data_IF_331524914586
#
_entry.id   IF_331524914586
#
_cell.length_a   1.000
_cell.length_b   1.000
_cell.length_c   1.000
_cell.angle_alpha   90.00
_cell.angle_beta   90.00
_cell.angle_gamma   90.00
#
_symmetry.space_group_name_H-M   'P 1'
#
loop_
_entity.id
_entity.type
_entity.pdbx_description
1 polymer ?
#
# COMPACT_ATOMS: atom_id res chain seq x y z
N UNK A 1 12.91 -30.37 -6.35
CA UNK A 1 12.74 -29.05 -4.92
C UNK A 1 14.02 -29.25 -4.27
N UNK A 2 14.33 -28.22 -4.83
CA UNK A 2 15.85 -27.94 -3.73
C UNK A 2 15.47 -27.74 -2.20
N UNK A 3 15.98 -28.85 -1.65
CA UNK A 3 15.89 -28.47 0.02
C UNK A 3 16.89 -27.33 0.36
N UNK A 4 16.29 -26.56 1.16
CA UNK A 4 16.26 -25.31 1.48
C UNK A 4 17.83 -25.60 2.72
N UNK A 5 19.31 -25.45 2.68
CA UNK A 5 19.82 -25.96 3.45
C UNK A 5 19.45 -25.50 4.88
N UNK A 6 19.78 -26.06 6.35
CA UNK A 6 19.53 -25.67 7.59
C UNK A 6 19.75 -24.06 7.89
N UNK A 7 20.70 -23.81 7.34
CA UNK A 7 21.46 -22.70 7.84
C UNK A 7 20.29 -21.58 7.05
N UNK A 8 19.97 -21.70 5.42
CA UNK A 8 18.90 -20.72 4.89
C UNK A 8 17.59 -20.73 6.30
N UNK A 9 17.13 -22.14 6.43
CA UNK A 9 15.75 -22.13 6.96
C UNK A 9 16.11 -21.18 8.79
N UNK A 10 17.10 -20.75 8.91
CA UNK A 10 17.59 -20.27 10.04
C UNK A 10 17.88 -18.93 9.83
N UNK A 11 18.28 -18.07 8.72
CA UNK A 11 18.07 -17.18 8.30
C UNK A 11 16.69 -16.71 7.96
N UNK A 12 15.93 -17.38 7.29
CA UNK A 12 14.60 -16.85 6.94
C UNK A 12 13.95 -16.87 8.44
N UNK A 13 13.42 -17.63 9.00
CA UNK A 13 13.10 -17.30 10.94
C UNK A 13 13.96 -16.84 11.60
N UNK A 14 15.01 -16.14 11.45
CA UNK A 14 15.63 -14.84 12.02
C UNK A 14 14.60 -13.50 11.63
N UNK A 15 14.77 -13.46 10.13
CA UNK A 15 14.37 -12.39 9.26
C UNK A 15 13.07 -11.87 9.92
N UNK A 16 12.19 -13.18 10.09
CA UNK A 16 10.72 -13.49 10.05
C UNK A 16 10.84 -12.73 12.08
N UNK A 17 11.26 -13.76 12.39
CA UNK A 17 11.44 -13.25 13.93
C UNK A 17 11.34 -11.40 14.23
N UNK A 18 12.91 -10.96 13.41
CA UNK A 18 12.43 -9.49 13.71
C UNK A 18 11.64 -8.91 13.41
N UNK A 19 10.93 -8.98 11.69
CA UNK A 19 9.94 -7.94 11.57
C UNK A 19 8.56 -8.40 12.45
N UNK A 20 8.30 -9.17 13.05
CA UNK A 20 7.14 -9.73 14.34
C UNK A 20 8.00 -8.60 15.33
N UNK A 21 8.80 -9.10 15.95
CA UNK A 21 9.62 -7.99 17.06
C UNK A 21 9.34 -6.06 16.64
N UNK A 22 9.58 -6.07 15.66
CA UNK A 22 9.25 -4.72 14.82
C UNK A 22 7.87 -4.32 15.27
N UNK A 23 6.87 -5.11 14.63
CA UNK A 23 5.55 -4.79 14.61
C UNK A 23 4.85 -4.77 15.96
N UNK A 24 5.47 -5.95 16.82
CA UNK A 24 5.12 -5.51 18.04
C UNK A 24 5.50 -4.37 19.17
N UNK A 25 7.03 -3.91 18.64
CA UNK A 25 7.57 -3.09 19.52
C UNK A 25 7.04 -1.63 19.07
N UNK A 26 7.06 -1.51 17.43
CA UNK A 26 6.78 0.05 17.16
C UNK A 26 5.67 0.58 17.42
N UNK A 27 4.64 0.43 17.72
CA UNK A 27 3.52 1.16 18.42
C UNK A 27 4.32 1.47 19.72
N UNK A 28 4.68 0.92 20.35
CA UNK A 28 4.63 0.80 21.71
C UNK A 28 6.07 2.23 22.31
N UNK A 29 7.05 2.27 20.98
CA UNK A 29 8.16 2.71 21.46
C UNK A 29 8.08 3.83 20.24
N UNK A 30 6.76 4.37 19.90
CA UNK A 30 6.66 5.08 18.41
C UNK A 30 7.81 5.20 17.55
N UNK A 31 8.07 4.00 17.35
CA UNK A 31 9.09 3.90 16.05
C UNK A 31 8.53 3.74 14.77
N UNK A 32 9.15 4.86 13.93
CA UNK A 32 8.70 5.09 12.24
C UNK A 32 9.38 3.92 11.65
N UNK A 33 8.79 4.08 10.21
CA UNK A 33 9.05 3.23 9.33
C UNK A 33 10.42 3.16 8.62
N UNK A 34 11.49 4.20 9.11
CA UNK A 34 12.63 4.07 9.05
C UNK A 34 13.14 2.83 9.71
N UNK A 35 13.00 2.49 10.76
CA UNK A 35 13.39 1.61 12.07
C UNK A 35 13.38 -0.02 11.31
N UNK A 36 12.45 0.29 10.57
CA UNK A 36 12.01 -1.26 9.55
C UNK A 36 13.48 -1.00 9.15
N UNK A 37 13.79 -0.71 8.07
CA UNK A 37 14.85 -0.28 6.93
C UNK A 37 16.29 -0.49 7.62
N UNK A 38 16.46 -0.30 9.13
CA UNK A 38 17.58 -0.29 9.70
C UNK A 38 17.66 -2.01 10.18
N UNK A 39 16.48 -2.42 10.36
CA UNK A 39 16.05 -4.01 10.78
C UNK A 39 16.41 -5.04 9.65
N UNK A 40 15.96 -4.48 8.45
CA UNK A 40 16.04 -5.32 7.33
C UNK A 40 17.76 -5.57 6.85
N UNK A 41 18.55 -4.28 6.94
CA UNK A 41 19.95 -4.13 6.83
C UNK A 41 20.37 -5.01 7.68
N UNK A 42 20.06 -4.82 8.76
CA UNK A 42 20.99 -6.23 10.12
C UNK A 42 20.83 -7.46 10.01
N UNK A 43 19.61 -7.52 9.46
CA UNK A 43 19.21 -9.02 9.31
C UNK A 43 19.90 -9.58 8.07
N UNK A 44 19.88 -8.59 7.28
CA UNK A 44 20.73 -9.28 5.44
C UNK A 44 22.41 -9.50 5.66
N UNK A 45 22.69 -8.54 6.46
CA UNK A 45 24.34 -8.69 7.25
C UNK A 45 24.24 -9.84 7.92
N UNK A 46 23.70 -9.98 9.04
CA UNK A 46 23.62 -11.29 9.79
C UNK A 46 23.38 -12.61 8.91
N UNK A 47 22.59 -12.60 8.35
CA UNK A 47 22.37 -13.99 7.05
C UNK A 47 23.55 -14.14 6.12
N UNK A 48 24.40 -12.48 5.80
CA UNK A 48 26.11 -12.74 5.05
C UNK A 48 27.11 -13.59 5.59
N UNK A 49 26.61 -12.60 7.63
CA UNK A 49 27.95 -13.53 8.23
C UNK A 49 27.64 -14.68 8.35
N UNK A 50 26.26 -15.46 8.86
CA UNK A 50 26.25 -17.03 9.15
C UNK A 50 26.64 -18.15 7.65
N UNK A 51 26.13 -17.56 6.78
CA UNK A 51 26.53 -18.20 5.48
C UNK A 51 28.17 -17.68 5.17
N UNK A 52 29.29 -16.66 5.91
CA UNK A 52 30.23 -16.48 5.36
C UNK A 52 30.93 -16.14 4.22
N UNK A 53 29.57 -15.51 3.88
CA UNK A 53 30.04 -14.40 2.38
C UNK A 53 31.08 -13.24 2.33
N UNK A 54 31.95 -13.44 1.71
CA UNK A 54 33.02 -12.17 1.42
C UNK A 54 32.66 -11.36 1.42
N UNK A 55 32.92 -10.06 2.03
CA UNK A 55 32.98 -8.81 2.01
C UNK A 55 32.20 -8.32 0.21
N UNK A 56 33.13 -8.62 -0.21
CA UNK A 56 33.46 -7.85 -1.41
C UNK A 56 32.06 -8.76 -2.37
N UNK A 57 31.52 -9.71 -2.23
CA UNK A 57 30.36 -10.59 -3.05
C UNK A 57 28.62 -9.79 -2.64
N UNK A 58 29.07 -9.30 -0.91
CA UNK A 58 27.81 -8.73 0.38
C UNK A 58 27.40 -7.12 -0.87
N UNK A 59 29.09 -6.22 -1.09
CA UNK A 59 29.01 -4.74 -1.56
C UNK A 59 28.44 -5.24 -2.87
N UNK A 60 29.14 -6.46 -4.07
CA UNK A 60 28.49 -6.42 -5.79
C UNK A 60 27.25 -6.64 -5.35
N UNK A 61 26.64 -7.55 -4.55
CA UNK A 61 25.35 -7.92 -4.49
C UNK A 61 24.42 -6.61 -4.26
N UNK A 62 24.19 -5.98 -3.03
CA UNK A 62 23.62 -4.78 -2.61
C UNK A 62 23.60 -3.61 -3.82
N UNK A 63 24.73 -3.46 -4.78
CA UNK A 63 24.79 -2.74 -5.43
C UNK A 63 24.69 -2.88 -6.62
N UNK A 64 24.44 -4.23 -7.20
CA UNK A 64 23.26 -5.27 -8.20
C UNK A 64 21.91 -4.95 -7.50
N UNK A 65 21.76 -5.11 -6.97
CA UNK A 65 20.22 -4.44 -6.05
C UNK A 65 19.67 -3.11 -6.08
N UNK A 66 20.68 -2.28 -5.99
CA UNK A 66 20.93 -1.16 -6.14
C UNK A 66 20.17 -0.53 -7.18
N UNK A 67 20.69 -1.26 -8.43
CA UNK A 67 20.78 -0.61 -10.27
C UNK A 67 19.66 -1.07 -10.34
N UNK A 68 18.98 -2.05 -9.98
CA UNK A 68 17.69 -2.89 -10.38
C UNK A 68 16.78 -1.75 -9.86
N UNK A 69 16.87 -1.38 -9.08
CA UNK A 69 15.95 -0.06 -8.08
C UNK A 69 15.73 1.35 -8.92
N UNK A 70 16.86 0.87 -9.60
CA UNK A 70 16.90 2.37 -10.69
C UNK A 70 15.51 3.38 -11.52
N UNK A 71 15.04 2.30 -12.13
CA UNK A 71 13.82 2.51 -12.87
C UNK A 71 13.16 2.79 -11.78
N UNK A 72 12.76 1.72 -10.67
CA UNK A 72 11.63 1.96 -10.29
C UNK A 72 11.33 3.65 -9.48
N UNK A 73 12.87 4.29 -8.78
CA UNK A 73 13.04 5.24 -8.23
C UNK A 73 12.34 6.46 -9.53
N UNK A 74 12.64 6.05 -10.71
CA UNK A 74 12.38 6.96 -11.81
C UNK A 74 10.40 7.12 -11.64
N UNK A 75 10.29 5.99 -11.72
CA UNK A 75 8.59 5.90 -11.92
C UNK A 75 8.04 6.49 -10.68
N UNK A 76 8.04 6.07 -9.55
CA UNK A 76 7.79 6.84 -7.87
C UNK A 76 7.88 8.20 -8.22
N UNK A 77 9.35 9.04 -8.85
CA UNK A 77 9.74 10.08 -9.05
C UNK A 77 8.58 10.72 -10.22
N UNK A 78 8.27 10.42 -10.88
CA UNK A 78 7.26 11.03 -12.04
C UNK A 78 5.84 10.83 -11.73
N UNK A 79 5.61 9.45 -10.65
CA UNK A 79 3.97 9.65 -9.37
C UNK A 79 3.82 10.66 -9.01
N UNK A 80 4.65 11.02 -8.53
CA UNK A 80 5.04 12.23 -7.33
C UNK A 80 5.14 13.31 -7.62
N UNK A 81 5.46 13.59 -8.99
CA UNK A 81 4.97 14.93 -9.80
C UNK A 81 3.41 15.26 -10.52
N UNK A 82 2.98 13.65 -10.97
CA UNK A 82 1.56 13.98 -10.77
C UNK A 82 0.99 14.16 -9.51
N UNK A 83 0.67 13.79 -8.53
CA UNK A 83 0.26 14.48 -6.91
C UNK A 83 0.69 15.76 -7.27
N UNK A 84 1.86 16.50 -7.20
CA UNK A 84 2.00 17.97 -7.07
C UNK A 84 1.17 18.74 -8.22
N UNK A 85 0.69 18.27 -9.18
CA UNK A 85 0.32 19.13 -10.04
C UNK A 85 -1.11 19.01 -10.08
N UNK A 86 -1.51 17.60 -9.74
CA UNK A 86 -3.10 17.37 -8.75
C UNK A 86 -3.23 18.13 -7.79
N UNK A 87 -2.67 18.52 -6.77
CA UNK A 87 -2.77 19.59 -5.71
C UNK A 87 -2.65 20.94 -5.70
N UNK A 88 -1.57 21.36 -6.75
CA UNK A 88 -1.25 22.96 -7.03
C UNK A 88 -2.37 23.06 -8.14
N UNK A 89 -3.08 22.32 -9.05
CA UNK A 89 -3.78 22.75 -9.81
C UNK A 89 -5.45 22.62 -9.44
N UNK A 90 -5.37 22.94 -8.00
CA UNK A 90 -6.79 22.50 -6.95
C UNK A 90 -7.37 21.11 -7.54
N UNK A 91 -7.17 20.47 -8.66
CA UNK A 91 -8.34 19.59 -8.99
C UNK A 91 -8.54 18.59 -8.06
N UNK A 92 -7.99 18.47 -6.69
CA UNK A 92 -8.14 17.59 -5.78
C UNK A 92 -9.32 18.23 -5.00
N UNK A 93 -9.44 19.47 -5.13
CA UNK A 93 -10.67 20.04 -4.12
C UNK A 93 -11.78 20.18 -5.15
N UNK A 94 -11.27 19.85 -6.48
CA UNK A 94 -13.05 19.81 -7.20
C UNK A 94 -13.17 18.60 -7.64
N UNK A 95 -12.44 17.71 -7.22
CA UNK A 95 -13.00 15.54 -7.30
C UNK A 95 -13.48 16.02 -5.97
N UNK A 96 -13.18 16.28 -4.68
CA UNK A 96 -13.36 16.34 -3.72
C UNK A 96 -15.14 16.79 -3.43
N UNK A 97 -15.11 17.59 -3.74
CA UNK A 97 -16.65 18.75 -3.79
C UNK A 97 -17.45 17.44 -4.52
N UNK A 98 -16.80 17.56 -6.03
CA UNK A 98 -17.70 16.90 -6.67
C UNK A 98 -18.31 15.20 -6.30
N UNK A 99 -17.77 14.60 -5.10
CA UNK A 99 -17.96 13.51 -4.59
C UNK A 99 -18.26 13.49 -3.48
N UNK A 100 -18.07 14.99 -2.61
CA UNK A 100 -19.24 15.14 -1.68
C UNK A 100 -20.44 15.51 -2.02
N UNK A 101 -20.77 16.26 -2.99
CA UNK A 101 -22.23 15.74 -3.85
C UNK A 101 -22.53 15.14 -4.51
N UNK A 102 -22.04 14.12 -4.71
CA UNK A 102 -22.54 12.35 -5.05
C UNK A 102 -23.02 11.30 -4.16
N UNK A 103 -22.30 11.90 -3.22
CA UNK A 103 -22.22 10.27 -1.90
C UNK A 103 -23.45 11.11 -0.94
N UNK A 104 -23.43 12.54 -0.96
CA UNK A 104 -23.83 13.35 0.60
C UNK A 104 -25.47 13.13 0.57
N UNK A 105 -26.01 12.10 -0.09
CA UNK A 105 -28.00 12.47 -0.44
C UNK A 105 -28.36 10.74 0.14
N UNK A 106 -27.25 9.69 -0.31
CA UNK A 106 -28.37 8.29 -0.91
C UNK A 106 -27.72 7.12 0.04
N UNK A 107 -28.20 7.33 1.59
CA UNK A 107 -28.06 6.69 2.70
C UNK A 107 -26.13 5.93 3.45
N UNK A 108 -26.44 5.29 4.45
CA UNK A 108 -25.43 4.70 4.70
C UNK A 108 -24.16 3.92 3.92
N UNK A 109 -25.22 3.22 2.96
CA UNK A 109 -24.34 1.94 2.22
C UNK A 109 -23.94 2.85 1.27
N UNK A 110 -24.27 3.70 0.72
CA UNK A 110 -24.16 3.99 -0.34
C UNK A 110 -22.81 4.88 -0.45
N UNK A 111 -23.25 5.87 0.77
CA UNK A 111 -21.83 6.59 1.09
C UNK A 111 -20.57 6.07 1.27
N UNK A 112 -20.77 4.93 1.94
CA UNK A 112 -19.05 3.86 2.34
C UNK A 112 -19.08 3.56 0.67
N UNK A 113 -19.65 3.14 0.12
CA UNK A 113 -19.85 2.50 -1.57
C UNK A 113 -18.77 3.80 -1.88
N UNK A 114 -19.01 4.77 -2.16
CA UNK A 114 -18.78 6.27 -2.82
C UNK A 114 -17.73 6.09 -2.19
N UNK A 115 -17.31 6.51 -1.09
CA UNK A 115 -16.05 6.39 -0.16
C UNK A 115 -14.91 5.35 -1.32
N UNK A 116 -15.20 4.15 -1.03
CA UNK A 116 -14.40 3.31 -1.61
C UNK A 116 -14.29 3.19 -2.99
N UNK A 117 -15.32 3.72 -3.62
CA UNK A 117 -14.77 3.74 -5.30
C UNK A 117 -14.12 4.95 -5.45
N UNK A 118 -14.27 6.31 -4.74
CA UNK A 118 -13.63 7.66 -4.69
C UNK A 118 -12.10 7.12 -4.47
N UNK A 119 -12.13 6.50 -3.43
CA UNK A 119 -10.14 5.88 -2.30
C UNK A 119 -9.82 5.21 -4.41
N UNK A 120 -10.32 4.39 -4.42
CA UNK A 120 -10.39 3.36 -5.69
C UNK A 120 -9.84 3.86 -6.80
N UNK A 121 -10.18 4.84 -7.33
CA UNK A 121 -9.80 5.75 -8.35
C UNK A 121 -8.98 6.49 -8.29
N UNK A 122 -9.02 7.02 -7.35
CA UNK A 122 -7.93 8.15 -6.96
C UNK A 122 -6.57 7.59 -6.72
N UNK A 123 -6.56 6.28 -6.02
CA UNK A 123 -5.55 5.78 -6.18
C UNK A 123 -4.82 5.17 -7.12
N UNK A 124 -5.40 5.16 -8.50
CA UNK A 124 -4.47 4.92 -9.21
C UNK A 124 -3.49 6.09 -9.77
N UNK A 125 -3.92 7.19 -9.76
CA UNK A 125 -2.90 8.58 -9.87
C UNK A 125 -2.45 8.60 -8.50
N UNK A 126 -2.43 8.72 -7.80
CA UNK A 126 -1.59 8.78 -6.13
C UNK A 126 -1.42 7.64 -5.37
N UNK A 127 -0.59 6.37 -5.33
CA UNK A 127 -0.18 5.90 -4.50
C UNK A 127 -0.07 5.98 -3.25
N UNK A 128 0.11 6.53 -2.66
CA UNK A 128 1.50 6.98 -1.89
C UNK A 128 -0.12 7.39 -0.38
N UNK A 129 0.00 6.21 0.43
CA UNK A 129 -1.30 5.70 1.40
C UNK A 129 -1.43 6.56 2.63
N UNK A 130 0.41 7.43 3.00
CA UNK A 130 0.42 7.84 4.28
C UNK A 130 -0.44 9.45 3.99
N UNK A 131 0.29 10.20 2.77
CA UNK A 131 0.30 11.34 2.21
C UNK A 131 -1.38 11.42 1.75
N UNK A 132 -1.38 10.43 1.12
CA UNK A 132 -3.25 10.18 0.60
C UNK A 132 -4.16 10.74 1.70
N UNK A 133 -4.04 10.04 2.76
CA UNK A 133 -4.59 9.63 3.68
C UNK A 133 -4.63 11.31 4.75
N UNK A 134 -3.52 11.75 4.48
CA UNK A 134 -3.38 13.06 5.55
C UNK A 134 -4.29 14.40 4.83
N UNK A 135 -4.18 14.16 3.27
CA UNK A 135 -5.19 15.36 2.40
C UNK A 135 -7.01 14.22 2.18
N UNK A 136 -7.14 13.57 2.13
CA UNK A 136 -8.36 12.44 1.88
C UNK A 136 -8.75 12.68 3.39
N UNK A 137 -8.84 12.35 4.55
CA UNK A 137 -9.56 12.28 5.85
C UNK A 137 -10.00 13.81 5.84
N UNK A 138 -9.58 14.36 6.52
CA UNK A 138 -10.08 15.82 6.57
C UNK A 138 -11.34 16.05 5.82
N UNK A 139 -11.63 15.83 4.50
CA UNK A 139 -12.25 15.74 3.35
C UNK A 139 -13.17 14.54 3.61
N UNK A 140 -12.98 13.55 4.16
CA UNK A 140 -13.86 12.66 3.80
C UNK A 140 -14.87 12.11 5.32
N UNK A 141 -14.11 12.42 6.50
CA UNK A 141 -14.45 12.23 7.62
C UNK A 141 -15.96 13.31 7.85
N UNK A 142 -15.53 14.86 7.07
CA UNK A 142 -16.82 15.19 7.56
C UNK A 142 -18.31 14.63 6.84
N UNK A 143 -17.57 13.92 5.52
CA UNK A 143 -18.76 13.62 4.46
C UNK A 143 -18.99 12.81 5.24
N UNK A 144 -18.85 11.79 5.66
CA UNK A 144 -19.36 10.45 6.60
C UNK A 144 -20.22 10.59 7.76
N UNK A 145 -19.39 12.03 9.00
CA UNK A 145 -20.26 12.35 9.57
C UNK A 145 -21.76 12.81 9.21
N UNK A 146 -21.52 13.67 8.14
CA UNK A 146 -22.98 13.91 7.50
C UNK A 146 -24.11 12.79 7.27
N UNK A 147 -23.25 11.83 6.64
CA UNK A 147 -23.96 10.66 6.30
C UNK A 147 -24.63 9.72 7.15
N UNK A 148 -24.07 10.57 8.54
CA UNK A 148 -24.58 9.15 9.62
C UNK A 148 -23.68 7.81 9.37
N UNK A 149 -22.27 7.49 8.93
CA UNK A 149 -21.20 6.89 8.91
C UNK A 149 -20.46 6.88 10.05
N UNK A 150 -20.16 5.67 10.97
CA UNK A 150 -18.93 5.43 11.40
C UNK A 150 -17.56 6.74 11.34
N UNK A 151 -16.76 6.97 11.75
CA UNK A 151 -15.28 7.41 11.37
C UNK A 151 -14.31 5.96 11.51
N UNK A 152 -14.84 5.20 12.18
CA UNK A 152 -13.83 3.61 11.55
C UNK A 152 -14.59 3.42 10.48
N UNK A 153 -15.81 3.20 10.20
CA UNK A 153 -16.95 2.67 8.67
C UNK A 153 -15.58 3.74 7.53
N UNK A 154 -15.47 5.27 7.63
CA UNK A 154 -15.04 5.89 6.85
C UNK A 154 -13.30 5.14 6.26
N UNK A 155 -12.76 5.59 7.54
CA UNK A 155 -11.30 4.15 7.75
C UNK A 155 -11.55 3.22 6.66
N UNK A 156 -12.18 2.73 7.08
CA UNK A 156 -12.32 0.91 6.29
C UNK A 156 -12.84 1.26 5.05
N UNK A 157 -13.54 1.62 4.59
CA UNK A 157 -14.09 2.33 3.40
C UNK A 157 -12.68 2.85 2.47
N UNK A 158 -12.25 3.84 3.23
CA UNK A 158 -10.77 4.68 2.17
C UNK A 158 -10.04 2.99 2.46
N UNK A 159 -9.84 2.69 3.38
CA UNK A 159 -8.23 1.57 3.54
C UNK A 159 -8.78 0.60 2.67
N UNK A 160 -9.64 -0.18 2.08
CA UNK A 160 -9.88 -1.17 0.99
C UNK A 160 -10.22 -0.34 -0.12
N UNK A 161 -10.69 0.37 -0.53
CA UNK A 161 -10.45 1.20 -2.16
C UNK A 161 -8.74 1.69 -1.90
N UNK A 162 -7.88 2.05 -1.18
CA UNK A 162 -6.19 1.88 -1.04
C UNK A 162 -5.72 1.19 -1.22
N UNK A 163 -6.04 -0.03 -0.87
CA UNK A 163 -5.22 -1.43 -0.79
C UNK A 163 -5.35 -2.17 -2.10
N UNK A 164 -6.62 -2.30 -2.44
CA UNK A 164 -6.57 -2.72 -4.23
C UNK A 164 -6.21 -2.47 -5.14
N UNK A 165 -6.29 -0.93 -5.57
CA UNK A 165 -5.46 -0.44 -6.51
C UNK A 165 -4.00 -0.63 -6.75
N UNK A 166 -3.44 -0.32 -5.30
CA UNK A 166 -1.82 -1.00 -4.93
C UNK A 166 -1.31 -1.90 -5.64
N UNK A 167 -1.79 -2.66 -5.50
CA UNK A 167 -1.53 -4.13 -6.66
C UNK A 167 -1.60 -4.06 -8.03
N UNK A 168 -2.08 -3.08 -9.05
CA UNK A 168 -2.36 -2.82 -10.53
C UNK A 168 -1.83 -1.76 -10.71
N UNK A 169 -1.62 -0.91 -10.06
CA UNK A 169 -1.20 0.59 -10.52
C UNK A 169 0.60 0.85 -10.74
N UNK A 170 1.22 0.98 -11.77
CA UNK A 170 2.66 0.93 -12.24
C UNK A 170 3.32 1.71 -11.31
N UNK A 171 2.70 3.10 -10.76
CA UNK A 171 3.18 3.71 -9.82
C UNK A 171 3.29 3.41 -8.46
N UNK A 172 3.20 2.54 -8.02
CA UNK A 172 3.10 1.19 -6.79
C UNK A 172 4.73 0.84 -6.92
N UNK A 173 5.51 1.51 -6.52
CA UNK A 173 7.22 1.32 -5.73
C UNK A 173 7.34 -0.44 -5.41
N UNK A 174 6.54 -1.43 -4.76
CA UNK A 174 6.65 -2.21 -4.37
C UNK A 174 5.93 -3.45 -4.71
N UNK A 175 5.24 -3.14 -5.48
CA UNK A 175 4.55 -3.88 -6.88
C UNK A 175 5.63 -3.66 -7.69
N UNK A 176 5.76 -3.31 -8.94
CA UNK A 176 7.03 -2.43 -9.56
C UNK A 176 8.38 -3.22 -9.33
N UNK A 177 8.38 -3.22 -7.98
CA UNK A 177 10.04 -3.96 -7.28
C UNK A 177 9.49 -5.38 -7.39
N UNK A 178 8.68 -5.99 -6.47
CA UNK A 178 7.74 -7.17 -6.61
C UNK A 178 8.29 -8.17 -7.94
N UNK A 179 7.48 -7.46 -9.43
CA UNK A 179 7.59 -7.81 -10.49
C UNK A 179 8.84 -7.98 -10.72
N UNK A 180 9.93 -7.12 -10.98
CA UNK A 180 11.26 -7.08 -11.48
C UNK A 180 11.95 -8.15 -10.96
N UNK A 181 11.55 -8.22 -9.20
CA UNK A 181 12.82 -9.27 -9.09
C UNK A 181 12.35 -10.50 -9.08
N UNK A 182 10.76 -10.79 -9.64
CA UNK A 182 10.63 -12.32 -10.32
C UNK A 182 10.52 -12.30 -11.55
N UNK A 183 11.31 -11.17 -12.49
CA UNK A 183 11.08 -11.37 -13.37
C UNK A 183 9.61 -11.85 -14.67
N UNK A 184 9.06 -10.98 -13.49
CA UNK A 184 7.34 -10.68 -14.49
C UNK A 184 6.98 -10.00 -15.11
N UNK A 185 6.46 -9.70 -16.51
CA UNK A 185 5.97 -8.78 -17.32
C UNK A 185 4.99 -8.11 -16.70
N UNK A 186 4.93 -6.74 -16.57
CA UNK A 186 3.84 -6.25 -15.86
C UNK A 186 2.24 -6.49 -16.41
N UNK A 187 2.47 -6.27 -18.01
CA UNK A 187 1.45 -6.76 -18.67
C UNK A 187 0.88 -8.32 -18.79
N UNK A 188 1.45 -9.49 -18.33
CA UNK A 188 1.39 -10.70 -17.83
C UNK A 188 0.24 -10.85 -16.53
N UNK A 189 1.04 -9.55 -15.56
CA UNK A 189 0.86 -8.99 -14.11
C UNK A 189 -0.74 -8.88 -13.94
N UNK A 190 -0.68 -7.70 -14.91
CA UNK A 190 -1.98 -7.42 -15.08
C UNK A 190 -3.73 -8.35 -15.13
N UNK A 191 -2.87 -9.20 -16.47
CA UNK A 191 -4.31 -9.89 -17.24
C UNK A 191 -4.49 -11.44 -15.70
N UNK A 192 -3.64 -11.30 -14.70
CA UNK A 192 -4.11 -12.04 -13.50
C UNK A 192 -4.93 -11.29 -12.78
N UNK A 193 -4.27 -9.75 -12.30
CA UNK A 193 -4.24 -9.04 -10.92
C UNK A 193 -5.98 -8.34 -11.16
N UNK A 194 -6.07 -7.72 -12.36
CA UNK A 194 -7.66 -7.30 -12.29
C UNK A 194 -8.84 -8.19 -12.48
N UNK A 195 -9.00 -9.04 -12.96
CA UNK A 195 -10.09 -10.06 -12.38
C UNK A 195 -10.08 -10.89 -11.16
N UNK A 196 -9.02 -10.52 -10.50
CA UNK A 196 -8.62 -10.86 -8.86
C UNK A 196 -9.13 -9.73 -8.12
N UNK A 197 -9.39 -8.42 -9.10
CA UNK A 197 -8.86 -7.30 -7.77
C UNK A 197 -10.44 -6.87 -8.25
N UNK A 198 -11.15 -7.54 -9.07
CA UNK A 198 -12.72 -7.36 -9.52
C UNK A 198 -13.08 -8.06 -8.62
N UNK A 199 -13.18 -9.22 -8.41
CA UNK A 199 -13.82 -10.02 -7.38
C UNK A 199 -13.62 -9.57 -6.00
N UNK A 200 -12.44 -9.49 -5.60
CA UNK A 200 -11.88 -8.66 -4.26
C UNK A 200 -12.77 -6.95 -4.35
N UNK A 201 -13.21 -6.36 -5.18
CA UNK A 201 -13.69 -5.35 -4.90
C UNK A 201 -14.99 -5.89 -4.83
N UNK A 202 -15.74 -6.40 -5.00
CA UNK A 202 -17.25 -7.43 -5.08
C UNK A 202 -17.36 -7.36 -3.97
N UNK A 203 -16.64 -8.58 -3.28
CA UNK A 203 -16.18 -8.90 -1.47
C UNK A 203 -16.45 -7.78 -0.81
N UNK A 204 -15.19 -6.93 -1.21
CA UNK A 204 -15.08 -5.36 -0.71
C UNK A 204 -16.54 -5.01 -0.34
N UNK A 205 -17.13 -4.59 -1.31
CA UNK A 205 -18.13 -3.93 -1.76
C UNK A 205 -19.68 -4.33 -0.53
N UNK A 206 -19.57 -5.85 -0.59
CA UNK A 206 -20.36 -6.60 -0.03
C UNK A 206 -20.17 -6.32 1.92
N UNK A 207 -18.80 -6.71 1.80
CA UNK A 207 -18.56 -6.06 3.46
C UNK A 207 -18.93 -4.88 3.91
N UNK A 208 -18.40 -3.68 3.02
CA UNK A 208 -18.41 -2.51 3.31
C UNK A 208 -20.46 -1.95 3.53
N UNK A 209 -21.36 -2.68 2.80
CA UNK A 209 -22.44 -2.36 2.50
C UNK A 209 -23.31 -3.27 4.25
N UNK A 210 -22.44 -4.32 4.46
CA UNK A 210 -22.86 -5.08 5.46
C UNK A 210 -22.51 -4.46 7.08
N UNK A 211 -21.55 -4.16 7.10
CA UNK A 211 -20.71 -3.17 8.18
C UNK A 211 -21.88 -1.54 8.27
N UNK A 212 -21.71 -0.90 7.10
CA UNK A 212 -22.66 0.34 7.11
C UNK A 212 -23.52 0.08 7.66
N UNK A 213 -24.93 -0.71 6.85
CA UNK A 213 -26.14 -1.38 7.74
C UNK A 213 -25.90 -1.59 9.50
N UNK A 214 -25.14 -2.37 9.63
CA UNK A 214 -25.01 -3.12 11.46
C UNK A 214 -24.47 -2.06 12.14
N UNK A 215 -24.10 -0.24 11.36
CA UNK A 215 -23.75 0.49 12.41
C UNK A 215 -22.82 0.17 12.95
N UNK A 216 -21.63 -0.49 12.44
CA UNK A 216 -20.21 -0.94 12.80
C UNK A 216 -19.60 0.53 13.06
N UNK A 217 -19.38 0.54 14.37
CA UNK A 217 -18.62 1.61 15.15
C UNK A 217 -17.19 1.12 15.61
#
# INVERSE_FOLDING_TARGET
AVALPVKGIIAVVVMFAVYILYAVCAPKLGWGQEYLYVFMILSSVFASILYRVSPNRISKTFFKGAQSMGGICVVMGLARVVGMVLNQGHIMHTISNTASNLIGSNGLALAAIGIFIFTLVLNLFIPSGLSKAAIMMPLLTPIGDVCGLSRQMVVFAYSMGDSLTNTMTPMSGPMVGALELADVDYTAWLKYAVPLMGILAVIAIIFITVLATMGWA
#
